data_IF_466664639485
#
_entry.id   IF_466664639485
#
_cell.length_a   1.000
_cell.length_b   1.000
_cell.length_c   1.000
_cell.angle_alpha   90.00
_cell.angle_beta   90.00
_cell.angle_gamma   90.00
#
_symmetry.space_group_name_H-M   'P 1'
#
loop_
_entity.id
_entity.type
_entity.pdbx_description
1 polymer ?
#
# COMPACT_ATOMS: atom_id res chain seq x y z
N UNK A 1 16.83 17.38 -8.90
CA UNK A 1 15.33 17.41 -9.25
C UNK A 1 14.80 16.65 -7.83
N UNK A 2 14.62 17.51 -6.82
CA UNK A 2 13.34 16.73 -5.93
C UNK A 2 12.49 16.04 -6.35
N UNK A 3 12.22 14.72 -6.80
CA UNK A 3 11.22 13.78 -7.10
C UNK A 3 10.15 13.55 -6.17
N UNK A 4 8.68 13.97 -6.58
CA UNK A 4 7.93 13.91 -4.91
C UNK A 4 8.18 12.45 -4.52
N UNK A 5 8.19 12.43 -3.14
CA UNK A 5 8.13 11.18 -2.25
C UNK A 5 7.09 9.83 -2.47
N UNK A 6 5.86 10.43 -3.41
CA UNK A 6 5.08 9.25 -3.90
C UNK A 6 4.86 9.53 -5.31
N UNK A 7 5.06 8.89 -6.21
CA UNK A 7 4.84 9.19 -7.99
C UNK A 7 3.09 8.50 -8.15
N UNK A 8 2.15 9.16 -8.41
CA UNK A 8 0.98 9.15 -8.32
C UNK A 8 0.85 8.00 -10.22
N UNK A 9 0.30 7.91 -9.76
CA UNK A 9 0.47 6.42 -11.48
C UNK A 9 -1.31 6.75 -11.87
N UNK A 10 -2.39 6.55 -11.32
CA UNK A 10 -3.65 6.82 -11.41
C UNK A 10 -4.33 7.10 -11.04
N UNK A 11 -5.41 7.99 -10.16
CA UNK A 11 -6.66 8.12 -9.97
C UNK A 11 -8.14 8.35 -10.69
N UNK A 12 -9.06 8.04 -9.90
CA UNK A 12 -9.93 7.41 -10.64
C UNK A 12 -11.61 8.35 -9.63
N UNK A 13 -12.48 8.98 -9.82
CA UNK A 13 -13.12 9.27 -8.98
C UNK A 13 -14.26 8.65 -8.79
N UNK A 14 -14.82 8.07 -7.27
CA UNK A 14 -15.55 6.98 -6.68
C UNK A 14 -16.37 8.22 -5.17
N UNK A 15 -17.73 7.80 -5.37
CA UNK A 15 -18.39 7.74 -4.29
C UNK A 15 -18.29 9.27 -3.72
N UNK A 16 -17.75 10.74 -4.65
CA UNK A 16 -17.44 11.61 -4.00
C UNK A 16 -16.03 11.87 -3.44
N UNK A 17 -15.30 10.82 -3.01
CA UNK A 17 -13.88 10.79 -3.01
C UNK A 17 -12.99 10.39 -4.22
N UNK A 18 -11.75 10.09 -4.15
CA UNK A 18 -11.08 9.58 -5.44
C UNK A 18 -10.27 8.44 -4.88
N UNK A 19 -10.22 7.68 -5.54
CA UNK A 19 -9.26 6.43 -5.74
C UNK A 19 -7.91 6.47 -6.03
N UNK A 20 -6.90 6.16 -5.26
CA UNK A 20 -5.33 6.77 -5.98
C UNK A 20 -4.41 5.66 -6.01
N UNK A 21 -3.61 5.41 -6.59
CA UNK A 21 -2.91 4.24 -7.18
C UNK A 21 -1.65 5.15 -6.89
N UNK A 22 -0.35 4.65 -6.14
CA UNK A 22 0.62 5.34 -5.60
C UNK A 22 1.66 4.37 -6.20
N UNK A 23 3.21 4.79 -6.09
CA UNK A 23 4.77 3.94 -6.52
C UNK A 23 5.64 4.82 -5.66
N UNK A 24 6.52 3.93 -4.91
CA UNK A 24 7.14 4.81 -4.33
C UNK A 24 8.33 3.98 -4.50
N UNK A 25 9.70 4.60 -4.15
CA UNK A 25 10.92 3.42 -4.00
C UNK A 25 10.95 3.39 -2.81
N UNK A 26 11.56 2.16 -1.99
CA UNK A 26 11.18 1.87 -0.69
C UNK A 26 12.82 1.23 -0.26
N UNK A 27 13.07 2.10 0.88
CA UNK A 27 14.01 2.21 1.82
C UNK A 27 14.07 0.31 2.30
N UNK A 28 12.67 0.15 2.87
CA UNK A 28 12.81 -1.07 3.65
C UNK A 28 13.34 -2.32 2.58
N UNK A 29 12.39 -1.83 1.77
CA UNK A 29 12.41 -3.13 0.45
C UNK A 29 13.61 -2.95 -0.29
N UNK A 30 14.02 -1.97 -0.56
CA UNK A 30 14.74 -2.24 -1.61
C UNK A 30 14.91 -1.70 -2.84
N UNK A 31 13.25 -1.61 -3.33
CA UNK A 31 12.72 -2.11 -5.13
C UNK A 31 11.66 -0.83 -4.68
N UNK A 32 10.80 -0.68 -5.80
CA UNK A 32 9.48 0.23 -5.82
C UNK A 32 8.57 -0.79 -5.63
N UNK A 33 8.05 0.20 -4.56
CA UNK A 33 6.74 -0.95 -4.02
C UNK A 33 4.96 0.15 -4.48
N UNK A 34 4.28 -0.43 -4.82
CA UNK A 34 2.62 -0.09 -5.13
C UNK A 34 2.08 -0.03 -3.90
N UNK A 35 1.10 0.90 -4.23
CA UNK A 35 0.09 1.09 -2.92
C UNK A 35 -1.41 1.88 -3.59
N UNK A 36 -2.30 1.90 -2.47
CA UNK A 36 -3.65 2.67 -3.19
C UNK A 36 -3.77 2.84 -2.27
N UNK A 37 -4.78 4.66 -2.32
CA UNK A 37 -5.42 4.68 -1.28
C UNK A 37 -6.64 5.32 -1.68
N UNK A 38 -7.56 5.26 -1.43
CA UNK A 38 -9.18 5.96 -1.37
C UNK A 38 -9.42 7.35 -0.23
N UNK A 39 -9.08 8.56 -1.12
CA UNK A 39 -9.45 9.58 -0.20
C UNK A 39 -10.99 9.51 0.19
N UNK A 40 -11.65 9.78 0.75
CA UNK A 40 -12.99 10.39 0.79
C UNK A 40 -13.12 11.53 0.96
N UNK A 41 -14.68 12.35 0.44
CA UNK A 41 -14.94 13.52 0.44
C UNK A 41 -14.01 14.37 1.22
N UNK A 42 -14.69 14.15 2.79
CA UNK A 42 -13.98 14.75 3.99
C UNK A 42 -12.25 15.28 3.49
N UNK A 43 -11.76 14.32 3.31
CA UNK A 43 -10.22 14.99 3.23
C UNK A 43 -9.77 16.16 2.77
N UNK A 44 -10.83 16.72 1.77
CA UNK A 44 -10.98 17.99 1.62
C UNK A 44 -10.75 18.97 2.67
N UNK A 45 -11.31 18.87 3.09
CA UNK A 45 -11.30 19.80 4.35
C UNK A 45 -10.44 19.49 5.85
N UNK A 46 -9.76 18.51 5.79
CA UNK A 46 -8.35 18.09 6.92
C UNK A 46 -8.37 16.43 6.86
N UNK A 47 -7.29 16.57 7.85
CA UNK A 47 -6.88 14.83 8.00
C UNK A 47 -8.16 14.03 8.60
N UNK A 48 -8.15 13.09 7.65
CA UNK A 48 -9.09 11.85 8.04
C UNK A 48 -8.79 10.61 9.05
N UNK A 49 -9.59 10.15 9.50
CA UNK A 49 -8.55 8.52 9.83
C UNK A 49 -8.76 7.66 9.04
N UNK A 50 -7.51 6.71 8.48
CA UNK A 50 -7.34 5.87 7.93
C UNK A 50 -7.79 3.73 8.68
N UNK A 51 -7.88 3.27 6.95
CA UNK A 51 -8.11 2.05 7.59
C UNK A 51 -7.21 1.60 6.61
N UNK A 52 -5.85 0.25 7.53
CA UNK A 52 -5.27 -0.17 7.15
C UNK A 52 -5.96 -1.80 6.43
N UNK A 53 -5.89 -1.84 4.94
CA UNK A 53 -6.16 -3.77 4.18
C UNK A 53 -4.86 -4.41 3.87
N UNK A 54 -5.11 -5.32 4.86
CA UNK A 54 -3.55 -6.22 4.11
C UNK A 54 -4.20 -7.43 3.38
N UNK A 55 -4.17 -7.41 2.02
CA UNK A 55 -4.89 -8.47 0.69
C UNK A 55 -3.88 -10.05 1.51
N UNK A 56 -4.80 -10.79 1.34
CA UNK A 56 -4.80 -12.11 0.78
C UNK A 56 -3.32 -12.31 -0.31
N UNK A 57 -2.70 -14.04 -0.11
CA UNK A 57 -1.91 -14.39 -1.27
C UNK A 57 -2.30 -14.40 -2.80
N UNK A 58 -1.71 -14.08 -3.07
CA UNK A 58 -1.76 -13.75 -4.69
C UNK A 58 -2.20 -12.16 -4.92
N UNK A 59 -2.23 -11.07 -4.31
CA UNK A 59 -3.32 -10.11 -4.67
C UNK A 59 -2.30 -8.97 -4.73
N UNK A 60 -2.64 -7.59 -5.18
CA UNK A 60 -1.87 -6.91 -5.27
C UNK A 60 -2.71 -5.43 -4.83
N UNK A 61 -2.31 -4.09 -4.87
CA UNK A 61 -3.04 -2.90 -4.40
C UNK A 61 -4.23 -2.46 -4.86
N UNK A 62 -4.45 -3.33 -6.11
CA UNK A 62 -5.67 -3.23 -6.71
C UNK A 62 -6.77 -3.80 -6.42
N UNK A 63 -6.75 -5.23 -5.73
CA UNK A 63 -7.43 -6.63 -5.97
C UNK A 63 -8.44 -5.63 -4.24
N UNK A 64 -8.34 -5.43 -3.79
CA UNK A 64 -9.67 -4.78 -3.09
C UNK A 64 -10.44 -3.68 -3.33
N UNK A 65 -9.25 -2.55 -4.03
CA UNK A 65 -9.77 -1.16 -4.07
C UNK A 65 -11.07 -1.79 -5.66
N UNK A 66 -10.46 -2.84 -6.52
CA UNK A 66 -11.52 -2.88 -7.29
C UNK A 66 -12.81 -4.29 -6.94
N UNK A 67 -12.81 -4.50 -6.45
CA UNK A 67 -13.67 -6.09 -5.75
C UNK A 67 -14.38 -5.85 -4.46
N UNK A 68 -13.97 -4.83 -3.47
CA UNK A 68 -14.68 -5.23 -2.60
C UNK A 68 -16.35 -4.01 -2.20
N UNK A 69 -15.97 -2.86 -3.28
CA UNK A 69 -17.08 -2.29 -3.03
C UNK A 69 -16.56 -0.73 -1.92
N UNK A 70 -15.69 -1.31 -1.11
CA UNK A 70 -16.02 -0.18 0.95
C UNK A 70 -15.82 0.92 0.41
N UNK A 71 -15.06 1.61 -0.47
CA UNK A 71 -15.12 3.01 -0.80
C UNK A 71 -16.44 3.63 -0.64
N UNK A 72 -17.58 2.87 -0.85
CA UNK A 72 -18.90 3.87 -1.02
C UNK A 72 -19.19 4.46 0.79
N UNK A 73 -19.05 2.93 1.59
CA UNK A 73 -18.91 3.07 3.16
C UNK A 73 -18.03 3.99 3.89
N UNK A 74 -16.82 3.65 2.92
CA UNK A 74 -15.82 5.00 3.67
C UNK A 74 -16.35 6.10 3.56
N UNK A 75 -17.09 6.53 2.12
CA UNK A 75 -17.16 7.54 2.08
C UNK A 75 -18.16 8.19 2.86
N UNK A 76 -19.15 7.57 3.29
CA UNK A 76 -20.12 7.84 4.22
C UNK A 76 -19.36 8.26 5.64
N UNK A 77 -18.62 7.27 6.08
CA UNK A 77 -18.03 7.37 7.12
C UNK A 77 -16.44 8.44 6.98
N UNK A 78 -16.42 8.72 6.58
CA UNK A 78 -15.04 9.94 6.41
C UNK A 78 -13.68 8.79 6.71
N UNK A 79 -13.59 7.70 6.53
CA UNK A 79 -12.52 7.07 6.38
C UNK A 79 -11.45 6.68 5.10
N UNK A 80 -10.18 7.17 5.03
CA UNK A 80 -9.34 6.62 3.86
C UNK A 80 -9.12 4.99 4.28
N UNK A 81 -9.07 4.83 2.77
CA UNK A 81 -9.06 3.35 2.64
C UNK A 81 -7.07 3.11 2.62
N UNK A 82 -6.50 2.85 3.11
CA UNK A 82 -4.91 1.98 2.50
C UNK A 82 -4.95 0.82 2.17
N UNK A 83 -4.81 0.61 1.20
CA UNK A 83 -4.30 -0.66 0.51
C UNK A 83 -2.60 -0.92 0.06
N UNK A 84 -1.65 -1.79 0.69
CA UNK A 84 -0.47 -2.03 0.37
C UNK A 84 -0.50 -3.53 -0.68
N UNK A 85 0.98 -3.28 -1.80
CA UNK A 85 1.20 -4.69 -2.46
C UNK A 85 1.67 -5.54 -1.16
N UNK A 86 1.19 -7.07 -1.64
CA UNK A 86 1.53 -8.08 -0.94
C UNK A 86 2.70 -8.63 -0.97
N UNK A 87 4.16 -8.01 -1.65
CA UNK A 87 5.03 -8.73 -1.55
C UNK A 87 6.20 -7.24 -2.78
N UNK A 88 7.71 -7.57 -2.30
CA UNK A 88 8.34 -7.20 -3.37
C UNK A 88 7.99 -7.78 -4.51
N UNK A 89 7.70 -6.40 -5.64
CA UNK A 89 7.89 -6.68 -7.11
C UNK A 89 9.62 -6.82 -7.87
N UNK A 90 9.96 -7.58 -8.65
CA UNK A 90 11.25 -7.20 -9.39
C UNK A 90 12.40 -7.75 -9.14
N UNK A 91 12.38 -8.14 -7.83
CA UNK A 91 13.21 -8.88 -7.25
C UNK A 91 14.51 -9.97 -7.79
N UNK A 92 14.13 -10.37 -8.82
CA UNK A 92 14.53 -11.58 -9.88
C UNK A 92 15.77 -12.55 -9.55
N UNK A 93 14.56 -13.06 -7.48
CA UNK A 93 14.75 -14.12 -6.84
C UNK A 93 14.44 -15.25 -7.29
N UNK A 94 15.82 -16.29 -7.53
CA UNK A 94 15.56 -17.36 -7.80
C UNK A 94 14.57 -18.34 -7.09
N UNK A 95 13.38 -18.71 -7.68
CA UNK A 95 12.75 -19.25 -7.32
C UNK A 95 11.43 -18.42 -6.67
N UNK A 96 11.06 -17.20 -6.88
CA UNK A 96 9.89 -15.84 -6.24
C UNK A 96 8.76 -16.02 -6.63
N UNK A 97 8.55 -17.09 -7.86
CA UNK A 97 7.58 -16.92 -8.62
C UNK A 97 7.29 -18.50 -9.16
N UNK A 98 7.89 -19.09 -8.52
CA UNK A 98 7.38 -20.89 -8.64
C UNK A 98 6.13 -21.60 -7.92
N UNK A 99 5.76 -21.03 -6.94
CA UNK A 99 4.46 -21.21 -6.03
C UNK A 99 3.32 -19.90 -6.06
N UNK A 100 2.53 -20.27 -5.72
CA UNK A 100 1.43 -19.19 -5.63
C UNK A 100 1.43 -18.83 -4.15
N UNK A 101 1.91 -19.59 -2.92
CA UNK A 101 1.82 -19.84 -1.48
C UNK A 101 3.67 -19.20 -1.34
N UNK A 102 4.16 -18.37 -1.82
CA UNK A 102 5.84 -18.51 -1.34
C UNK A 102 6.29 -17.18 -2.56
N UNK A 103 6.70 -16.47 -1.70
CA UNK A 103 7.66 -15.29 -2.96
C UNK A 103 6.91 -14.30 -3.53
N UNK A 104 6.41 -14.04 -4.38
CA UNK A 104 5.96 -12.85 -5.27
C UNK A 104 4.39 -13.39 -5.24
N UNK A 105 3.27 -12.35 -3.98
CA UNK A 105 2.20 -12.12 -3.94
C UNK A 105 2.09 -12.91 -2.63
N UNK A 106 3.11 -13.36 -2.16
CA UNK A 106 2.88 -13.95 -0.94
C UNK A 106 4.16 -13.51 0.27
N UNK A 107 3.93 -12.31 0.19
CA UNK A 107 5.37 -11.83 1.70
C UNK A 107 5.13 -11.91 3.14
N UNK A 108 3.90 -12.74 3.13
CA UNK A 108 3.44 -12.96 4.79
C UNK A 108 3.47 -11.51 5.91
N UNK A 109 3.47 -10.61 5.00
CA UNK A 109 3.67 -9.44 6.50
C UNK A 109 4.88 -9.67 7.68
N UNK A 110 5.73 -10.27 7.16
CA UNK A 110 7.11 -10.50 7.98
C UNK A 110 8.10 -9.78 7.35
N UNK A 111 9.67 -9.66 8.28
CA UNK A 111 10.49 -9.80 7.67
C UNK A 111 11.39 -10.84 7.45
N UNK A 112 11.90 -11.22 6.82
CA UNK A 112 12.46 -12.69 6.38
C UNK A 112 14.29 -12.19 7.00
N UNK A 113 14.53 -13.34 7.79
CA UNK A 113 15.70 -13.28 8.11
C UNK A 113 16.61 -14.04 7.38
N UNK A 114 16.45 -15.53 6.58
CA UNK A 114 16.96 -15.91 5.45
C UNK A 114 17.26 -15.72 3.97
N UNK A 115 18.78 -15.52 3.63
CA UNK A 115 19.01 -15.15 1.79
C UNK A 115 18.33 -16.52 1.24
N UNK A 116 18.14 -15.96 0.36
CA UNK A 116 18.15 -14.39 -0.53
C UNK A 116 16.74 -13.29 -0.15
N UNK A 117 16.51 -14.39 0.63
CA UNK A 117 14.80 -13.57 0.58
C UNK A 117 15.09 -12.03 1.80
N UNK A 118 15.87 -12.60 2.78
CA UNK A 118 16.23 -10.77 3.99
C UNK A 118 16.58 -9.77 3.05
N UNK A 119 16.57 -9.64 1.71
CA UNK A 119 17.39 -8.45 1.03
C UNK A 119 15.88 -7.97 0.63
N UNK A 120 15.08 -8.51 0.55
CA UNK A 120 13.74 -7.68 -0.17
C UNK A 120 12.66 -8.14 0.47
N UNK A 121 11.97 -9.00 1.00
CA UNK A 121 10.86 -9.36 1.84
C UNK A 121 10.59 -8.97 3.46
N UNK A 122 10.84 -7.39 3.51
CA UNK A 122 10.94 -6.92 4.73
C UNK A 122 9.49 -5.90 4.22
N UNK A 123 8.55 -7.00 4.39
CA UNK A 123 7.33 -6.52 4.69
C UNK A 123 6.24 -5.91 5.84
N UNK A 124 6.73 -6.17 7.25
CA UNK A 124 6.62 -5.76 8.44
C UNK A 124 6.95 -4.32 8.28
N UNK A 125 8.66 -4.12 7.99
CA UNK A 125 9.29 -2.70 8.12
C UNK A 125 8.60 -1.85 7.29
N UNK A 126 8.58 -2.35 6.15
CA UNK A 126 8.18 -1.72 4.89
C UNK A 126 6.74 -0.89 5.63
N UNK A 127 5.48 -1.55 6.05
CA UNK A 127 4.30 -0.96 6.50
C UNK A 127 4.22 -0.28 7.30
N UNK A 128 5.00 -0.41 8.22
CA UNK A 128 4.88 -0.55 9.74
C UNK A 128 6.11 1.04 10.28
N UNK A 129 7.12 0.85 9.42
CA UNK A 129 8.38 2.02 9.93
C UNK A 129 8.37 2.83 8.60
N UNK A 130 8.20 2.64 6.91
CA UNK A 130 8.15 3.13 6.32
C UNK A 130 6.87 3.89 5.42
N UNK A 131 5.55 3.08 5.02
CA UNK A 131 4.76 3.51 4.20
C UNK A 131 3.74 4.24 4.85
N UNK A 132 3.31 3.87 6.77
CA UNK A 132 2.47 4.54 7.17
C UNK A 132 3.47 6.04 7.40
N UNK A 133 3.72 5.76 8.17
CA UNK A 133 4.77 7.50 8.05
C UNK A 133 4.70 8.08 7.10
N UNK A 134 4.96 7.55 5.78
CA UNK A 134 5.09 8.28 4.82
C UNK A 134 3.60 8.76 4.26
N UNK A 135 2.66 8.22 4.50
CA UNK A 135 1.52 8.55 4.25
C UNK A 135 0.65 9.66 4.76
N UNK A 136 1.19 9.27 6.31
CA UNK A 136 0.67 10.75 7.42
C UNK A 136 1.36 11.57 7.18
N UNK A 137 2.19 11.85 6.28
CA UNK A 137 3.08 13.08 6.35
C UNK A 137 2.83 13.86 4.77
N UNK A 138 2.24 13.02 4.17
CA UNK A 138 2.14 13.45 2.51
C UNK A 138 0.66 13.49 2.35
N UNK A 139 -0.09 12.29 2.95
CA UNK A 139 -1.65 12.71 2.13
C UNK A 139 -2.49 13.41 3.64
N UNK A 140 -3.91 13.74 3.34
CA UNK A 140 -4.62 14.39 4.58
C UNK A 140 -5.55 13.03 5.37
N UNK A 141 -4.45 12.48 6.00
CA UNK A 141 -4.62 11.27 7.04
C UNK A 141 -3.72 11.25 8.20
N UNK A 142 -4.78 11.56 9.19
CA UNK A 142 -4.65 10.97 10.59
C UNK A 142 -3.82 10.04 11.19
N UNK A 143 -2.38 10.73 11.36
CA UNK A 143 -1.58 9.20 11.98
C UNK A 143 -1.64 8.67 13.45
N UNK A 144 -2.68 9.78 14.11
CA UNK A 144 -3.01 9.13 15.56
C UNK A 144 -4.36 8.06 15.81
N UNK A 145 -4.62 8.08 14.11
CA UNK A 145 -5.94 6.76 14.06
C UNK A 145 -5.94 6.82 12.32
N UNK A 146 -4.91 5.10 12.43
CA UNK A 146 -5.25 4.49 11.68
C UNK A 146 -5.43 2.85 11.97
#
# INVERSE_FOLDING_TARGET
MNQAPLDLVSEHACFGGTQRFYQHDSTEIGLPMKFSVFLPPQASLGPVPALLYLAGLTCNEETFMAKAGAQRLAAELGLALIAPDTSPRGANVAGEAESWDFGVGAGFYLDATQAPWSRHWRMESWITAELLPLLADTLPIDAGRI
#
